data_IF_865089385083
#
_entry.id   IF_865089385083
#
_cell.length_a   1.000
_cell.length_b   1.000
_cell.length_c   1.000
_cell.angle_alpha   90.00
_cell.angle_beta   90.00
_cell.angle_gamma   90.00
#
_symmetry.space_group_name_H-M   'P 1'
#
loop_
_entity.id
_entity.type
_entity.pdbx_description
1 polymer ?
#
# COMPACT_ATOMS: atom_id res chain seq x y z
N UNK A 1 1.21 -3.15 -20.18
CA UNK A 1 1.67 -2.39 -19.26
C UNK A 1 2.59 -2.77 -18.50
N UNK A 2 3.73 -2.44 -18.31
CA UNK A 2 4.76 -2.43 -17.06
C UNK A 2 4.22 -1.84 -15.61
N UNK A 3 4.25 -2.79 -14.66
CA UNK A 3 4.20 -2.02 -13.45
C UNK A 3 5.14 -2.40 -12.51
N UNK A 4 5.73 -1.27 -11.72
CA UNK A 4 6.52 -1.68 -10.59
C UNK A 4 5.33 -1.11 -9.24
N UNK A 5 4.87 -1.93 -8.53
CA UNK A 5 4.34 -2.19 -7.36
C UNK A 5 5.53 -1.82 -6.28
N UNK A 6 5.79 -1.16 -5.14
CA UNK A 6 6.63 -1.05 -3.97
C UNK A 6 5.46 -0.98 -2.41
N UNK A 7 5.74 -2.15 -2.31
CA UNK A 7 4.89 -2.11 -0.62
C UNK A 7 6.21 -2.28 0.70
N UNK A 8 5.42 -2.64 1.48
CA UNK A 8 6.29 -2.81 2.84
C UNK A 8 6.86 -4.23 2.94
N UNK A 9 6.04 -5.40 3.30
CA UNK A 9 6.01 -6.80 3.08
C UNK A 9 4.61 -7.50 2.91
N UNK A 10 4.34 -8.81 2.69
CA UNK A 10 3.17 -9.52 2.44
C UNK A 10 2.70 -10.32 3.68
N UNK A 11 3.06 -10.25 4.63
CA UNK A 11 1.88 -10.47 6.07
C UNK A 11 0.79 -10.16 6.04
N UNK A 12 -0.16 -11.24 6.11
CA UNK A 12 -1.46 -10.93 6.44
C UNK A 12 -1.63 -9.54 7.12
N UNK A 13 -1.42 -9.93 8.74
CA UNK A 13 -1.69 -8.53 9.36
C UNK A 13 -2.00 -7.16 9.33
N UNK A 14 -1.10 -6.78 7.88
CA UNK A 14 -1.61 -5.14 7.96
C UNK A 14 -2.34 -4.39 6.97
N UNK A 15 -3.05 -3.81 6.87
CA UNK A 15 -4.12 -3.06 6.66
C UNK A 15 -3.68 -2.79 5.15
N UNK A 16 -1.96 -2.21 4.98
CA UNK A 16 -1.63 -1.93 3.72
C UNK A 16 -1.31 -3.71 2.79
N UNK A 17 -1.18 -4.39 2.96
CA UNK A 17 -0.87 -5.34 2.53
C UNK A 17 -2.08 -6.34 2.25
N UNK A 18 -2.89 -6.14 2.80
CA UNK A 18 -4.43 -6.38 2.31
C UNK A 18 -4.72 -5.40 1.38
N UNK A 19 -4.50 -4.57 1.58
CA UNK A 19 -5.12 -3.98 0.21
C UNK A 19 -4.11 -3.92 -1.20
N UNK A 20 -3.15 -4.32 -1.03
CA UNK A 20 -2.09 -4.45 -2.09
C UNK A 20 -2.73 -5.69 -2.69
N UNK A 21 -2.96 -6.88 -1.69
CA UNK A 21 -3.02 -8.39 -1.97
C UNK A 21 -4.98 -8.12 -2.55
N UNK A 22 -5.50 -7.41 -2.45
CA UNK A 22 -7.11 -6.95 -2.83
C UNK A 22 -6.81 -6.93 -4.20
N UNK A 23 -6.02 -5.27 -4.43
CA UNK A 23 -6.03 -4.95 -5.82
C UNK A 23 -4.87 -5.97 -6.87
N UNK A 24 -4.34 -6.66 -6.42
CA UNK A 24 -3.42 -7.35 -7.10
C UNK A 24 -3.86 -8.80 -7.58
N UNK A 25 -5.05 -9.21 -6.86
CA UNK A 25 -5.75 -10.76 -6.98
C UNK A 25 -7.57 -10.22 -7.97
N UNK A 26 -7.67 -8.75 -8.14
CA UNK A 26 -8.81 -7.81 -8.67
C UNK A 26 -7.86 -7.07 -10.15
N UNK A 27 -6.81 -7.47 -10.25
CA UNK A 27 -6.21 -7.00 -11.14
C UNK A 27 -6.38 -7.47 -12.66
N UNK A 28 -6.81 -7.12 -13.65
CA UNK A 28 -6.34 -7.64 -15.15
C UNK A 28 -4.71 -7.80 -15.52
N UNK A 29 -4.63 -9.61 -14.97
CA UNK A 29 -2.86 -9.37 -15.35
C UNK A 29 -2.70 -10.02 -16.44
N UNK A 30 -3.69 -10.08 -17.65
CA UNK A 30 -3.26 -10.22 -18.77
C UNK A 30 -3.16 -8.86 -19.55
N UNK A 31 -3.92 -7.80 -19.02
CA UNK A 31 -3.05 -6.44 -19.35
C UNK A 31 -1.73 -5.47 -18.92
N UNK A 32 -1.52 -5.96 -17.49
CA UNK A 32 -1.11 -5.17 -17.07
C UNK A 32 0.64 -6.42 -16.03
N UNK A 33 1.35 -6.65 -17.02
CA UNK A 33 2.79 -6.81 -16.01
C UNK A 33 2.82 -6.34 -14.51
N UNK A 34 3.13 -7.28 -13.51
CA UNK A 34 3.19 -6.54 -12.37
C UNK A 34 4.50 -7.28 -12.01
N UNK A 35 5.86 -6.31 -11.16
CA UNK A 35 6.62 -6.80 -10.48
C UNK A 35 5.97 -5.71 -9.11
N UNK A 36 6.16 -6.74 -7.97
CA UNK A 36 5.95 -6.71 -6.54
C UNK A 36 7.21 -6.47 -6.04
N UNK A 37 7.50 -5.34 -5.72
CA UNK A 37 8.65 -5.16 -4.75
C UNK A 37 8.59 -5.27 -3.11
N UNK A 38 9.23 -5.62 -2.60
CA UNK A 38 8.75 -5.79 -1.29
C UNK A 38 9.86 -6.45 -0.78
N UNK A 39 9.61 -5.83 1.07
CA UNK A 39 10.20 -6.72 2.32
C UNK A 39 10.20 -8.16 2.18
N UNK A 40 10.83 -9.05 3.10
CA UNK A 40 10.58 -10.59 3.38
C UNK A 40 9.65 -10.07 4.77
N UNK A 41 8.60 -11.63 4.34
CA UNK A 41 7.59 -11.81 5.51
C UNK A 41 8.09 -11.88 6.72
N UNK A 42 7.76 -11.27 7.67
CA UNK A 42 8.59 -11.70 9.00
C UNK A 42 7.95 -12.92 9.22
N UNK A 43 8.80 -14.07 9.97
CA UNK A 43 8.63 -15.57 9.85
C UNK A 43 7.28 -15.63 11.20
N UNK A 44 6.82 -15.17 11.84
CA UNK A 44 5.64 -15.41 12.64
C UNK A 44 4.31 -15.09 11.66
N UNK A 45 4.48 -14.63 10.62
CA UNK A 45 3.09 -14.32 10.02
C UNK A 45 3.16 -15.15 8.84
N UNK A 46 1.77 -15.49 8.57
CA UNK A 46 1.42 -15.73 7.25
C UNK A 46 1.35 -15.00 6.23
N UNK A 47 2.03 -15.41 4.46
CA UNK A 47 2.01 -14.85 3.71
C UNK A 47 1.15 -14.98 2.68
N UNK A 48 0.90 -13.85 1.75
CA UNK A 48 0.06 -13.65 0.82
C UNK A 48 0.63 -13.94 -0.22
N UNK A 49 2.11 -14.21 -0.64
CA UNK A 49 3.04 -14.24 -1.58
C UNK A 49 2.81 -15.52 -2.37
N UNK A 50 2.47 -16.59 -2.02
CA UNK A 50 1.55 -18.33 -3.19
C UNK A 50 0.73 -17.27 -3.69
N UNK A 51 -0.72 -16.92 -3.00
CA UNK A 51 -1.87 -16.59 -3.88
C UNK A 51 -1.39 -15.05 -5.21
N UNK A 52 -0.38 -14.66 -4.46
CA UNK A 52 -0.48 -13.48 -5.81
C UNK A 52 0.46 -13.91 -7.06
N UNK A 53 1.68 -15.06 -6.42
CA UNK A 53 2.79 -15.63 -7.26
C UNK A 53 1.62 -16.84 -8.40
N UNK A 54 0.22 -17.39 -7.88
CA UNK A 54 -0.24 -18.00 -8.21
C UNK A 54 -1.08 -17.65 -9.37
N UNK A 55 -1.38 -15.99 -9.43
CA UNK A 55 -2.41 -14.89 -10.11
C UNK A 55 -1.57 -14.32 -10.88
N UNK A 56 -0.20 -14.79 -10.92
CA UNK A 56 0.71 -14.46 -11.96
C UNK A 56 1.75 -13.52 -11.70
N UNK A 57 1.92 -12.81 -10.45
CA UNK A 57 2.51 -11.75 -9.95
C UNK A 57 4.07 -11.69 -9.60
N UNK A 58 4.70 -11.21 -10.16
CA UNK A 58 6.71 -11.55 -10.16
C UNK A 58 6.33 -10.71 -8.90
N UNK A 59 7.33 -11.42 -7.95
CA UNK A 59 7.81 -10.67 -6.26
C UNK A 59 8.83 -10.75 -6.55
N UNK A 60 9.65 -9.23 -6.10
CA UNK A 60 11.22 -8.85 -5.08
C UNK A 60 11.01 -9.53 -4.37
N UNK A 61 11.32 -10.10 -3.59
CA UNK A 61 11.32 -9.94 -2.18
C UNK A 61 13.03 -9.73 -1.66
N UNK A 62 13.09 -8.69 -0.77
CA UNK A 62 14.25 -8.02 -0.47
C UNK A 62 14.44 -8.39 1.07
N UNK A 63 15.40 -8.30 2.25
CA UNK A 63 15.61 -8.62 3.41
C UNK A 63 14.78 -6.89 4.00
N UNK A 64 14.12 -7.48 5.19
CA UNK A 64 13.01 -6.12 5.75
C UNK A 64 13.64 -5.41 6.58
N UNK A 65 14.99 -4.74 6.17
CA UNK A 65 16.09 -3.37 6.65
C UNK A 65 15.83 -1.98 5.53
N UNK A 66 15.16 -1.40 6.17
CA UNK A 66 14.97 -0.20 5.98
C UNK A 66 16.03 0.36 4.39
N UNK A 67 17.26 0.31 4.87
CA UNK A 67 18.74 0.77 4.21
C UNK A 67 18.79 -0.22 3.26
N UNK A 68 18.69 -1.50 3.55
CA UNK A 68 18.98 -3.06 2.43
C UNK A 68 17.92 -2.25 1.52
N UNK A 69 16.57 -2.52 1.64
CA UNK A 69 15.35 -2.31 0.73
C UNK A 69 15.91 -0.93 -0.21
N UNK A 70 16.36 0.42 0.48
CA UNK A 70 16.51 1.20 -0.41
C UNK A 70 17.62 1.01 -1.03
N UNK A 71 18.54 0.02 -1.11
CA UNK A 71 19.50 -0.06 -2.15
C UNK A 71 19.50 -1.16 -2.61
N UNK A 72 18.41 -2.07 -2.14
CA UNK A 72 17.81 -3.13 -3.27
C UNK A 72 17.07 -2.52 -4.53
N UNK A 73 16.46 -1.65 -3.99
CA UNK A 73 15.63 -0.88 -5.47
C UNK A 73 15.91 0.02 -6.14
N UNK A 74 16.96 0.68 -5.28
CA UNK A 74 18.45 1.92 -6.43
C UNK A 74 18.29 0.72 -7.14
N UNK A 75 19.29 -0.34 -6.94
CA UNK A 75 20.06 -1.16 -7.76
C UNK A 75 19.20 -1.84 -9.24
N UNK A 76 17.77 -2.35 -8.42
CA UNK A 76 16.61 -2.59 -9.27
C UNK A 76 16.17 -1.91 -10.42
N UNK A 77 16.55 -0.53 -10.18
CA UNK A 77 15.66 0.54 -11.17
C UNK A 77 16.62 0.99 -11.66
N UNK A 78 18.13 0.88 -11.18
CA UNK A 78 19.45 1.01 -12.28
C UNK A 78 19.71 -0.17 -13.49
N UNK A 79 18.68 -1.14 -13.88
CA UNK A 79 19.13 -2.05 -14.77
C UNK A 79 17.49 -2.18 -15.40
N UNK A 80 16.39 -1.99 -14.52
CA UNK A 80 14.93 -2.07 -14.86
C UNK A 80 14.64 -0.77 -14.71
N UNK A 81 14.48 -0.18 -16.49
CA UNK A 81 14.07 1.46 -16.43
C UNK A 81 12.34 1.45 -17.41
N UNK A 82 12.48 0.08 -17.40
CA UNK A 82 11.34 0.13 -19.08
C UNK A 82 9.69 0.05 -17.91
N UNK A 83 9.78 0.64 -16.90
CA UNK A 83 8.31 0.72 -16.15
C UNK A 83 7.44 1.64 -16.68
N UNK A 84 6.21 1.31 -16.78
CA UNK A 84 5.26 2.47 -17.36
C UNK A 84 4.69 3.03 -16.26
N UNK A 85 4.45 2.49 -14.80
CA UNK A 85 4.03 3.04 -13.64
C UNK A 85 5.00 2.33 -12.74
N UNK A 86 5.43 3.24 -11.67
CA UNK A 86 5.86 2.88 -10.90
C UNK A 86 4.72 3.46 -9.12
N UNK A 87 3.84 2.24 -8.72
CA UNK A 87 3.02 2.09 -7.77
C UNK A 87 3.54 2.60 -6.12
N UNK A 88 3.85 3.70 -5.28
CA UNK A 88 4.51 3.59 -4.17
C UNK A 88 3.73 3.39 -2.74
N UNK A 89 3.62 2.50 -1.88
CA UNK A 89 2.63 2.74 -1.34
C UNK A 89 3.77 3.36 -0.21
N UNK A 90 3.67 4.10 0.60
CA UNK A 90 4.35 5.02 1.34
C UNK A 90 3.57 5.23 3.02
N UNK A 91 4.52 5.03 3.91
CA UNK A 91 3.66 5.43 5.12
C UNK A 91 4.85 6.32 5.87
N UNK A 92 6.09 6.82 5.15
CA UNK A 92 6.71 8.18 5.77
C UNK A 92 7.47 8.79 5.19
N UNK A 93 8.15 10.11 6.08
CA UNK A 93 9.17 11.09 5.46
C UNK A 93 9.99 10.47 4.70
N UNK A 94 10.39 9.56 4.67
CA UNK A 94 11.85 8.96 3.99
C UNK A 94 11.27 8.26 3.01
N UNK A 95 9.95 8.01 2.37
CA UNK A 95 9.69 7.61 1.10
C UNK A 95 9.91 8.79 0.07
N UNK A 96 9.74 10.27 0.82
CA UNK A 96 9.62 11.19 -0.42
C UNK A 96 11.40 11.24 -1.06
N UNK A 97 12.58 11.32 -0.38
CA UNK A 97 13.74 11.11 -0.97
C UNK A 97 13.44 9.68 -1.80
N UNK A 98 12.71 8.53 -2.05
CA UNK A 98 12.91 7.72 -2.29
C UNK A 98 11.96 7.68 -3.85
N UNK A 99 10.85 8.47 -3.92
CA UNK A 99 10.60 8.93 -5.03
C UNK A 99 10.95 9.95 -6.03
N UNK A 100 12.19 10.83 -5.13
CA UNK A 100 12.86 11.46 -6.41
C UNK A 100 13.80 10.71 -6.69
N UNK A 101 14.45 9.44 -6.08
CA UNK A 101 15.21 8.54 -6.45
C UNK A 101 14.48 8.02 -7.70
N UNK A 102 13.51 7.44 -7.77
CA UNK A 102 12.69 6.82 -8.59
C UNK A 102 12.54 7.47 -9.88
N UNK A 103 12.04 9.01 -9.76
CA UNK A 103 12.10 10.01 -10.97
C UNK A 103 12.97 10.07 -11.09
N UNK A 104 14.69 10.33 -10.82
CA UNK A 104 15.94 10.29 -11.33
C UNK A 104 16.22 8.99 -12.11
N UNK A 105 15.88 7.72 -11.80
CA UNK A 105 16.42 6.57 -12.25
C UNK A 105 15.21 6.12 -13.56
N UNK A 106 13.80 6.31 -13.31
CA UNK A 106 13.14 5.94 -14.39
C UNK A 106 11.93 7.42 -14.96
N UNK A 107 12.81 8.34 -15.37
CA UNK A 107 12.28 9.36 -15.67
C UNK A 107 10.72 9.44 -17.04
N UNK A 108 11.00 8.38 -17.20
CA UNK A 108 9.84 8.33 -18.06
C UNK A 108 8.50 7.39 -17.43
N UNK A 109 8.64 6.54 -16.48
CA UNK A 109 7.71 6.08 -15.67
C UNK A 109 6.90 6.86 -15.11
N UNK A 110 5.47 7.11 -14.98
CA UNK A 110 4.37 7.38 -14.05
C UNK A 110 4.28 7.44 -12.90
N UNK A 111 4.77 8.06 -11.66
CA UNK A 111 5.07 7.94 -10.17
C UNK A 111 3.60 7.80 -9.71
N UNK A 112 2.71 7.04 -8.78
CA UNK A 112 1.98 6.85 -7.74
C UNK A 112 2.34 6.91 -6.56
N UNK A 113 2.29 7.64 -5.34
CA UNK A 113 2.35 7.95 -4.21
C UNK A 113 1.55 7.54 -3.47
N UNK A 114 1.00 6.43 -2.56
CA UNK A 114 -0.10 6.22 -1.85
C UNK A 114 0.16 6.38 -0.57
N UNK A 115 -1.01 7.34 0.13
CA UNK A 115 -0.43 7.47 1.72
C UNK A 115 -1.14 6.30 2.19
N UNK A 116 -1.13 5.90 3.10
CA UNK A 116 -1.90 4.75 4.33
C UNK A 116 -2.13 5.41 6.01
N UNK A 117 -1.36 6.41 5.82
CA UNK A 117 -1.07 6.71 7.27
C UNK A 117 -1.85 8.44 7.48
N UNK A 118 -1.96 8.31 8.84
CA UNK A 118 -1.88 9.37 9.89
C UNK A 118 -1.08 9.43 10.70
N UNK A 119 -0.09 10.10 11.11
CA UNK A 119 0.67 10.94 12.41
C UNK A 119 0.44 11.80 12.49
N UNK A 120 -0.20 12.35 13.83
CA UNK A 120 0.32 13.78 14.52
C UNK A 120 1.17 13.56 15.52
N UNK A 121 1.63 14.61 16.06
CA UNK A 121 1.80 15.77 15.63
C UNK A 121 2.47 16.43 13.79
N UNK A 122 1.98 17.19 13.17
CA UNK A 122 3.16 17.36 11.75
C UNK A 122 3.98 18.06 11.97
N UNK A 123 5.42 17.53 11.64
CA UNK A 123 6.40 18.48 11.89
C UNK A 123 7.49 19.22 10.60
N UNK A 124 8.23 20.10 10.89
CA UNK A 124 8.66 20.61 9.60
C UNK A 124 9.22 19.23 8.83
N UNK A 125 10.19 18.75 9.23
CA UNK A 125 10.22 17.40 8.10
C UNK A 125 9.29 16.62 7.39
N UNK A 126 7.97 16.66 7.95
CA UNK A 126 6.79 16.23 7.02
C UNK A 126 6.57 17.41 5.89
N UNK A 127 6.31 18.59 6.44
CA UNK A 127 5.89 19.58 5.73
C UNK A 127 7.25 19.68 4.05
N UNK A 128 8.80 19.66 4.47
CA UNK A 128 10.00 19.26 4.00
C UNK A 128 9.20 18.55 2.57
N UNK A 129 9.29 16.91 3.58
CA UNK A 129 8.78 15.41 2.59
C UNK A 129 7.48 16.16 1.75
N UNK A 130 6.43 16.91 1.82
CA UNK A 130 5.61 17.02 0.82
C UNK A 130 5.92 17.94 -0.34
N UNK A 131 6.97 18.72 0.14
CA UNK A 131 7.00 19.56 -1.47
C UNK A 131 8.12 18.51 -2.32
N UNK A 132 9.07 17.70 -1.63
CA UNK A 132 9.31 15.99 -2.31
C UNK A 132 8.48 15.75 -3.06
N UNK A 133 7.17 14.98 -2.41
CA UNK A 133 6.86 14.09 -2.97
C UNK A 133 5.62 15.11 -4.26
N UNK A 134 5.54 15.77 -3.91
CA UNK A 134 4.65 17.24 -4.80
C UNK A 134 5.50 17.41 -5.85
N UNK A 135 6.85 17.37 -6.05
CA UNK A 135 7.89 17.72 -7.12
C UNK A 135 7.87 16.34 -7.67
N UNK A 136 8.28 15.13 -7.07
CA UNK A 136 8.73 13.60 -8.23
C UNK A 136 7.88 12.84 -8.26
N UNK A 137 6.18 13.13 -7.70
CA UNK A 137 5.22 12.37 -7.72
C UNK A 137 4.17 12.85 -9.29
N UNK A 138 3.62 12.04 -9.89
CA UNK A 138 2.73 12.49 -10.88
C UNK A 138 1.09 12.46 -10.49
N UNK A 139 0.91 11.14 -9.74
CA UNK A 139 -0.11 11.21 -9.31
C UNK A 139 -0.35 10.68 -7.56
N UNK A 140 -1.48 11.39 -6.56
CA UNK A 140 -1.38 10.66 -5.51
C UNK A 140 -2.74 10.09 -4.85
N UNK A 141 -2.49 9.05 -4.44
CA UNK A 141 -3.34 8.20 -3.92
C UNK A 141 -3.62 8.08 -2.36
N UNK A 142 -5.07 8.70 -1.81
CA UNK A 142 -4.66 8.24 -0.47
C UNK A 142 -5.91 7.02 -0.25
N UNK A 143 -5.54 6.36 1.37
CA UNK A 143 -6.62 5.54 1.94
C UNK A 143 -7.98 6.00 2.05
N UNK A 144 -8.00 7.41 2.79
CA UNK A 144 -8.71 8.77 2.62
C UNK A 144 -8.29 9.67 2.65
N UNK A 145 -9.37 11.37 2.55
CA UNK A 145 -9.01 12.43 2.16
C UNK A 145 -7.39 12.69 3.61
N UNK A 146 -7.97 12.15 4.79
CA UNK A 146 -6.99 12.67 6.14
C UNK A 146 -5.51 12.42 5.60
N UNK A 147 -5.19 10.81 5.14
CA UNK A 147 -4.37 10.17 4.99
C UNK A 147 -3.35 10.97 3.70
N UNK A 148 -4.24 11.41 2.79
CA UNK A 148 -3.70 12.18 1.40
C UNK A 148 -3.37 13.49 1.88
N UNK A 149 -4.26 14.30 2.67
CA UNK A 149 -3.57 15.83 3.45
C UNK A 149 -2.21 15.39 3.88
N UNK A 150 -2.26 14.56 5.09
CA UNK A 150 -1.08 14.11 6.18
C UNK A 150 -0.01 14.04 5.04
N UNK A 151 0.41 13.22 4.17
CA UNK A 151 1.24 13.10 3.77
C UNK A 151 1.96 13.67 2.66
N UNK A 152 0.87 14.35 1.83
CA UNK A 152 1.17 15.12 0.58
C UNK A 152 0.82 16.62 0.98
N UNK A 153 0.16 16.98 1.75
CA UNK A 153 -0.12 18.54 2.48
C UNK A 153 -1.20 18.68 1.95
N UNK A 154 -2.07 20.25 3.21
CA UNK A 154 -3.22 20.47 3.73
C UNK A 154 -4.36 20.54 2.58
N UNK A 155 -3.71 20.98 0.88
CA UNK A 155 -4.61 21.08 0.25
C UNK A 155 -4.51 20.15 -1.39
N UNK A 156 -3.86 18.93 -1.25
CA UNK A 156 -3.86 17.85 -1.96
C UNK A 156 -4.97 17.39 -2.27
N UNK A 157 -6.37 17.29 -1.66
CA UNK A 157 -7.81 16.70 -2.19
C UNK A 157 -8.34 17.75 -3.17
N UNK A 158 -7.27 18.73 -3.37
CA UNK A 158 -7.95 20.05 -4.30
C UNK A 158 -7.40 19.75 -5.80
N UNK A 159 -6.45 19.25 -5.46
CA UNK A 159 -5.49 19.00 -7.04
C UNK A 159 -6.26 17.86 -7.89
N UNK A 160 -6.06 18.10 -9.44
CA UNK A 160 -6.74 17.30 -10.16
C UNK A 160 -5.84 15.98 -10.46
N UNK A 161 -4.91 15.67 -9.98
CA UNK A 161 -3.81 14.32 -9.79
C UNK A 161 -3.96 13.83 -8.10
N UNK A 162 -5.20 14.45 -7.48
CA UNK A 162 -5.42 13.58 -6.30
C UNK A 162 -6.60 12.69 -6.33
N UNK A 163 -7.02 11.29 -6.04
CA UNK A 163 -8.35 10.64 -5.52
C UNK A 163 -7.96 10.17 -4.48
N UNK A 164 -9.02 9.53 -3.78
CA UNK A 164 -9.15 8.41 -2.64
C UNK A 164 -9.27 7.03 -3.22
N UNK A 165 -8.57 6.23 -2.78
CA UNK A 165 -8.39 5.13 -3.03
C UNK A 165 -8.71 4.11 -1.59
N UNK A 166 -9.76 4.08 -0.91
CA UNK A 166 -10.53 3.16 0.35
C UNK A 166 -10.25 1.80 0.28
N UNK A 167 -9.63 1.46 1.26
CA UNK A 167 -9.74 -0.47 1.64
C UNK A 167 -10.92 -0.96 1.23
N UNK A 168 -10.95 -1.82 0.49
CA UNK A 168 -11.80 -2.40 0.35
C UNK A 168 -11.95 -4.23 0.85
N UNK A 169 -13.00 -4.54 1.36
CA UNK A 169 -13.57 -5.87 2.24
C UNK A 169 -14.36 -6.71 1.19
N UNK A 170 -13.76 -8.10 1.12
CA UNK A 170 -14.56 -9.10 0.30
C UNK A 170 -15.98 -9.72 0.63
N UNK A 171 -16.95 -9.22 0.12
CA UNK A 171 -18.40 -9.07 0.32
C UNK A 171 -18.83 -10.43 0.55
N UNK A 172 -18.33 -11.14 -0.19
CA UNK A 172 -18.73 -12.64 -0.48
C UNK A 172 -18.08 -13.33 0.85
N UNK A 173 -17.41 -12.78 1.68
CA UNK A 173 -16.89 -13.55 3.10
C UNK A 173 -17.38 -12.59 4.14
N UNK A 174 -17.34 -11.64 4.13
CA UNK A 174 -18.01 -10.39 4.94
C UNK A 174 -19.25 -10.11 4.70
N UNK A 175 -20.19 -10.45 5.26
CA UNK A 175 -21.72 -10.36 5.28
C UNK A 175 -22.24 -10.77 6.64
N UNK A 176 -23.35 -9.99 7.19
CA UNK A 176 -24.03 -10.32 7.78
C UNK A 176 -24.80 -11.66 7.92
N UNK A 177 -23.99 -12.39 9.11
CA UNK A 177 -24.46 -13.97 9.51
C UNK A 177 -25.17 -14.25 10.71
N UNK A 178 -26.58 -14.30 10.67
CA UNK A 178 -27.41 -14.41 12.19
C UNK A 178 -26.80 -15.54 12.53
N UNK A 179 -26.76 -16.99 12.06
CA UNK A 179 -26.29 -17.99 12.64
C UNK A 179 -24.89 -18.14 13.01
N UNK A 180 -23.97 -17.58 12.63
CA UNK A 180 -22.45 -16.75 13.18
C UNK A 180 -22.49 -16.12 14.36
N UNK A 181 -23.50 -15.17 14.25
CA UNK A 181 -23.83 -14.35 15.09
C UNK A 181 -24.64 -14.72 16.63
N UNK A 182 -25.43 -15.56 16.36
CA UNK A 182 -25.89 -16.50 17.55
C UNK A 182 -24.86 -17.48 18.22
N UNK A 183 -24.66 -18.10 17.38
CA UNK A 183 -23.42 -18.64 17.62
C UNK A 183 -21.99 -18.12 19.02
N UNK A 184 -21.59 -16.89 18.47
CA UNK A 184 -20.71 -15.97 19.07
C UNK A 184 -21.31 -15.85 20.23
N UNK A 185 -22.38 -15.25 20.38
CA UNK A 185 -23.16 -14.42 21.30
C UNK A 185 -23.20 -15.80 22.15
N UNK A 186 -23.50 -16.72 21.80
CA UNK A 186 -23.50 -18.04 23.20
C UNK A 186 -22.60 -18.43 23.56
N UNK A 187 -21.16 -18.41 22.52
CA UNK A 187 -19.96 -19.25 23.11
C UNK A 187 -19.35 -17.71 24.32
N UNK A 188 -19.83 -16.83 24.47
CA UNK A 188 -19.43 -15.50 24.88
C UNK A 188 -20.54 -15.03 26.50
N UNK A 189 -21.72 -15.55 26.84
CA UNK A 189 -22.62 -15.46 27.38
C UNK A 189 -23.48 -14.26 27.20
N UNK A 190 -23.20 -13.39 25.75
CA UNK A 190 -23.90 -12.24 25.74
C UNK A 190 -25.37 -12.49 25.28
N UNK A 191 -26.20 -11.72 25.88
CA UNK A 191 -27.27 -11.64 25.92
C UNK A 191 -28.04 -11.14 24.15
N UNK A 192 -29.17 -10.62 23.66
CA UNK A 192 -29.46 -10.23 22.32
C UNK A 192 -29.54 -8.57 22.76
N UNK A 193 -29.84 -7.89 23.80
CA UNK A 193 -29.77 -6.81 24.32
C UNK A 193 -28.82 -6.10 24.50
N UNK A 194 -27.49 -6.67 24.63
CA UNK A 194 -25.90 -6.38 24.96
C UNK A 194 -25.37 -6.04 23.39
N UNK A 195 -24.83 -4.95 23.75
CA UNK A 195 -23.84 -4.32 22.35
C UNK A 195 -22.29 -4.79 22.55
N UNK A 196 -22.14 -5.57 21.41
CA UNK A 196 -20.44 -6.43 21.02
C UNK A 196 -20.09 -5.02 20.61
N UNK A 197 -18.83 -4.87 20.99
CA UNK A 197 -18.01 -4.84 19.83
C UNK A 197 -16.45 -5.27 20.04
N UNK A 198 -16.46 -5.59 18.71
CA UNK A 198 -15.06 -6.61 18.38
C UNK A 198 -14.08 -5.31 17.99
N UNK A 199 -12.67 -5.69 18.02
CA UNK A 199 -11.60 -5.08 17.21
C UNK A 199 -10.35 -6.02 17.02
#
# INVERSE_FOLDING_TARGET
>A
MKILMISNHLGVQSGVQRYVQNLLLNLDLTRYQVDLFVGLCPPDQASCAPALEAAGVHIIAVPDNKKARIRALYQHLKTHKDYDIIHYHTASKIGAPVCGMMRVLCPHAKIIVHSHIVYPPMTLTWRAAHLVYQLFADYFLGCGVAAGRFVFGDHIDRRPNFSVACNAVDQTRFYPNAAARTAIRAQYGITETERLAGF
#
